data_IF_043434618917
#
_entry.id   IF_043434618917
#
_cell.length_a   1.000
_cell.length_b   1.000
_cell.length_c   1.000
_cell.angle_alpha   90.00
_cell.angle_beta   90.00
_cell.angle_gamma   90.00
#
_symmetry.space_group_name_H-M   'P 1'
#
loop_
_entity.id
_entity.type
_entity.pdbx_description
1 polymer ?
#
# COMPACT_ATOMS: atom_id res chain seq x y z
N UNK A 1 10.22 -0.96 -47.96
CA UNK A 1 10.74 0.43 -47.27
C UNK A 1 11.86 -0.70 -46.42
N UNK A 2 13.19 -0.30 -46.36
CA UNK A 2 13.98 -0.88 -46.73
C UNK A 2 14.43 -1.66 -45.53
N UNK A 3 14.81 -2.89 -45.88
CA UNK A 3 15.09 -3.68 -44.62
C UNK A 3 16.65 -4.16 -44.54
N UNK A 4 17.45 -2.89 -44.23
CA UNK A 4 18.43 -2.31 -43.59
C UNK A 4 19.01 -3.35 -42.28
N UNK A 5 19.80 -3.55 -42.41
CA UNK A 5 20.32 -4.74 -40.83
C UNK A 5 21.32 -3.89 -40.32
N UNK A 6 20.67 -2.92 -39.16
CA UNK A 6 21.68 -2.36 -38.35
C UNK A 6 21.68 -3.65 -36.74
N UNK A 7 23.08 -3.76 -36.55
CA UNK A 7 23.58 -5.12 -35.61
C UNK A 7 23.99 -3.88 -34.27
N UNK A 8 23.52 -4.66 -32.99
CA UNK A 8 23.95 -4.37 -31.78
C UNK A 8 25.36 -4.31 -31.77
N UNK A 9 26.03 -3.03 -31.16
CA UNK A 9 27.08 -3.23 -30.54
C UNK A 9 27.57 -3.59 -29.18
N UNK A 10 28.64 -4.18 -29.11
CA UNK A 10 29.16 -5.03 -28.46
C UNK A 10 29.32 -3.90 -26.53
N UNK A 11 28.59 -2.92 -26.94
CA UNK A 11 28.44 -1.92 -25.79
C UNK A 11 26.65 -1.81 -25.34
N UNK A 12 26.01 -2.30 -25.83
CA UNK A 12 24.75 -1.97 -25.58
C UNK A 12 24.25 -2.92 -25.09
N UNK A 13 23.45 -3.21 -24.24
CA UNK A 13 22.55 -4.21 -23.98
C UNK A 13 21.10 -3.87 -24.12
N UNK A 14 20.14 -4.94 -23.91
CA UNK A 14 18.49 -4.93 -24.19
C UNK A 14 18.29 -6.00 -22.49
N UNK A 15 17.31 -5.42 -21.86
CA UNK A 15 16.55 -5.25 -21.42
C UNK A 15 14.68 -5.59 -21.22
N UNK A 16 14.36 -6.71 -21.37
CA UNK A 16 12.84 -6.64 -20.97
C UNK A 16 12.28 -7.17 -19.95
N UNK A 17 11.44 -6.43 -19.48
CA UNK A 17 10.45 -6.09 -18.30
C UNK A 17 8.94 -6.98 -18.41
N UNK A 18 8.94 -8.47 -18.38
CA UNK A 18 7.73 -8.91 -18.79
C UNK A 18 7.12 -9.71 -17.68
N UNK A 19 5.29 -9.57 -17.58
CA UNK A 19 4.78 -10.50 -16.82
C UNK A 19 4.67 -12.17 -16.93
N UNK A 20 4.78 -12.68 -17.70
CA UNK A 20 4.88 -13.86 -18.32
C UNK A 20 5.16 -14.22 -19.32
N UNK A 21 6.03 -15.17 -19.71
CA UNK A 21 6.44 -16.06 -21.38
C UNK A 21 5.89 -17.16 -21.79
N UNK A 22 4.17 -17.01 -21.58
CA UNK A 22 3.45 -18.43 -21.45
C UNK A 22 3.01 -18.50 -23.60
N UNK A 23 3.60 -17.32 -24.16
CA UNK A 23 3.20 -17.38 -25.57
C UNK A 23 4.33 -16.98 -26.15
N UNK A 24 5.67 -17.31 -25.39
CA UNK A 24 6.99 -16.84 -25.97
C UNK A 24 7.13 -18.36 -26.51
N UNK A 25 7.34 -18.56 -27.78
CA UNK A 25 8.35 -19.69 -28.15
C UNK A 25 9.80 -20.30 -27.57
N UNK A 26 10.33 -21.47 -27.12
CA UNK A 26 11.67 -21.96 -26.65
C UNK A 26 12.17 -21.00 -27.42
N UNK A 27 12.63 -21.35 -29.15
CA UNK A 27 13.47 -21.24 -29.54
C UNK A 27 13.69 -19.50 -29.68
N UNK A 28 12.98 -18.59 -29.38
CA UNK A 28 12.94 -17.21 -28.99
C UNK A 28 14.03 -16.71 -27.26
N UNK A 29 13.37 -17.83 -26.42
CA UNK A 29 13.61 -17.42 -25.30
C UNK A 29 14.93 -18.16 -24.73
N UNK A 30 15.35 -19.31 -25.87
CA UNK A 30 16.58 -19.87 -25.80
C UNK A 30 17.85 -18.63 -25.93
N UNK A 31 17.97 -17.66 -26.75
CA UNK A 31 18.97 -16.88 -26.83
C UNK A 31 19.15 -16.31 -25.90
N UNK A 32 17.85 -15.39 -24.79
CA UNK A 32 18.24 -14.47 -23.78
C UNK A 32 18.11 -15.35 -22.81
N UNK A 33 19.23 -13.97 -21.55
CA UNK A 33 19.53 -14.00 -20.36
C UNK A 33 18.26 -14.17 -19.48
N UNK A 34 17.90 -15.14 -18.77
CA UNK A 34 16.68 -15.25 -18.49
C UNK A 34 16.59 -14.92 -16.45
N UNK A 35 16.19 -13.74 -16.07
CA UNK A 35 16.25 -13.86 -14.41
C UNK A 35 14.63 -13.78 -13.78
N UNK A 36 14.49 -14.54 -13.10
CA UNK A 36 13.10 -15.07 -12.57
C UNK A 36 13.52 -14.07 -11.19
N UNK A 37 12.22 -13.66 -11.25
CA UNK A 37 11.85 -12.54 -9.86
C UNK A 37 11.23 -13.54 -9.31
N UNK A 38 10.73 -13.53 -8.17
CA UNK A 38 9.43 -14.09 -7.25
C UNK A 38 8.74 -12.81 -6.73
N UNK A 39 7.33 -12.25 -7.32
CA UNK A 39 6.57 -11.70 -6.61
C UNK A 39 6.74 -11.24 -5.02
N UNK A 40 6.65 -12.54 -4.79
CA UNK A 40 6.88 -12.48 -3.22
C UNK A 40 7.86 -12.08 -2.50
N UNK A 41 9.06 -12.04 -2.88
CA UNK A 41 10.66 -11.74 -2.52
C UNK A 41 11.05 -10.25 -2.55
N UNK A 42 10.33 -9.27 -3.06
CA UNK A 42 9.67 -7.76 -2.96
C UNK A 42 9.40 -7.54 -1.94
N UNK A 43 8.20 -7.60 -1.57
CA UNK A 43 7.13 -7.35 -0.46
C UNK A 43 6.79 -5.77 -0.93
N UNK A 44 6.27 -5.52 0.63
CA UNK A 44 5.78 -3.96 0.01
C UNK A 44 6.41 -2.82 1.06
N UNK A 45 7.79 -3.19 2.02
CA UNK A 45 8.84 -2.52 2.49
C UNK A 45 9.84 -1.16 1.48
N UNK A 46 9.55 -1.91 0.62
CA UNK A 46 10.84 -1.00 -0.37
C UNK A 46 10.03 0.01 -0.83
N UNK A 47 8.25 -0.27 -0.87
CA UNK A 47 7.22 0.47 -1.24
C UNK A 47 7.35 1.77 -0.12
N UNK A 48 7.30 1.44 0.96
CA UNK A 48 7.23 2.41 1.82
C UNK A 48 8.52 3.19 2.23
N UNK A 49 9.52 2.58 1.92
CA UNK A 49 10.83 2.91 1.98
C UNK A 49 11.10 4.13 0.78
N UNK A 50 10.79 3.44 -0.10
CA UNK A 50 10.79 4.97 -1.34
C UNK A 50 9.83 5.96 -1.18
N UNK A 51 8.55 6.18 -0.58
CA UNK A 51 7.56 6.69 -0.14
C UNK A 51 8.32 7.68 0.62
N UNK A 52 8.59 7.54 1.72
CA UNK A 52 9.32 8.30 2.49
C UNK A 52 10.00 9.86 1.81
N UNK A 53 10.93 9.14 0.69
CA UNK A 53 11.47 10.23 0.67
C UNK A 53 10.59 11.31 -0.77
N UNK A 54 9.33 10.68 -0.65
CA UNK A 54 8.51 11.60 -1.46
C UNK A 54 7.64 12.49 -0.24
N UNK A 55 7.63 12.43 0.71
CA UNK A 55 6.68 13.34 1.53
C UNK A 55 7.03 14.57 1.21
N UNK A 56 6.70 15.50 2.26
CA UNK A 56 7.38 16.62 1.97
C UNK A 56 8.40 17.24 3.27
N UNK A 57 8.89 18.43 2.64
CA UNK A 57 10.24 18.51 3.45
C UNK A 57 10.22 18.82 5.18
N UNK A 58 8.87 19.38 5.40
CA UNK A 58 8.56 19.86 6.81
C UNK A 58 8.60 18.47 7.33
N UNK A 59 7.27 17.31 6.98
CA UNK A 59 7.69 16.01 7.67
C UNK A 59 8.62 15.27 7.78
N UNK A 60 9.62 15.04 6.85
CA UNK A 60 11.02 14.44 6.84
C UNK A 60 11.94 15.42 7.73
N UNK A 61 12.02 16.25 7.49
CA UNK A 61 12.96 17.02 8.86
C UNK A 61 12.08 16.21 10.26
N UNK A 62 11.39 15.80 10.56
CA UNK A 62 11.13 15.34 11.58
C UNK A 62 11.10 13.76 11.84
N UNK A 63 12.67 12.88 12.28
CA UNK A 63 12.27 11.78 12.47
C UNK A 63 11.24 10.68 13.31
N UNK A 64 10.75 11.30 13.98
CA UNK A 64 9.39 11.05 14.69
C UNK A 64 8.44 10.18 13.98
N UNK A 65 7.91 10.82 12.68
CA UNK A 65 7.22 11.00 11.88
C UNK A 65 7.40 9.39 11.11
N UNK A 66 8.59 9.46 10.37
CA UNK A 66 9.24 7.76 9.33
C UNK A 66 9.18 7.26 10.39
N UNK A 67 9.31 6.70 11.88
CA UNK A 67 9.26 6.24 12.85
C UNK A 67 7.59 5.81 13.07
N UNK A 68 7.30 6.98 13.14
CA UNK A 68 5.60 6.23 13.45
C UNK A 68 5.04 6.14 12.25
N UNK A 69 5.36 6.00 11.23
CA UNK A 69 4.35 5.23 10.28
C UNK A 69 5.28 3.72 9.69
N UNK A 70 6.18 3.84 10.00
CA UNK A 70 7.05 2.62 10.29
C UNK A 70 6.41 1.34 11.28
N UNK A 71 6.30 2.26 12.11
CA UNK A 71 5.58 1.10 13.47
C UNK A 71 4.05 1.36 12.92
N UNK A 72 3.52 2.21 12.72
CA UNK A 72 1.69 1.44 11.87
C UNK A 72 1.90 0.74 11.10
N UNK A 73 2.97 0.59 9.31
CA UNK A 73 2.70 -0.24 8.57
C UNK A 73 3.05 -1.56 9.02
N UNK A 74 4.55 -1.91 9.62
CA UNK A 74 4.87 -3.33 10.31
C UNK A 74 3.52 -3.47 11.42
N UNK A 75 2.80 -2.97 12.21
CA UNK A 75 1.83 -3.50 13.08
C UNK A 75 0.22 -4.15 11.72
N UNK A 76 -0.24 -3.20 11.15
CA UNK A 76 -1.62 -3.53 10.43
C UNK A 76 -1.56 -4.36 9.16
N UNK A 77 -0.44 -3.97 8.43
CA UNK A 77 -0.18 -4.29 6.94
C UNK A 77 -0.24 -5.06 6.55
N UNK A 78 0.62 -6.26 7.09
CA UNK A 78 0.35 -7.90 6.92
C UNK A 78 -0.82 -8.49 7.23
N UNK A 79 -0.94 -8.15 8.25
CA UNK A 79 -2.07 -8.43 9.09
C UNK A 79 -3.33 -8.86 8.03
N UNK A 80 -3.38 -7.30 7.72
CA UNK A 80 -4.48 -6.75 6.78
C UNK A 80 -4.61 -7.28 5.43
N UNK A 81 -3.84 -7.20 4.88
CA UNK A 81 -3.68 -8.21 3.63
C UNK A 81 -3.98 -9.77 3.60
N UNK A 82 -3.66 -10.14 5.03
CA UNK A 82 -3.49 -11.63 4.98
C UNK A 82 -4.99 -12.05 5.31
N UNK A 83 -5.91 -10.84 6.00
CA UNK A 83 -6.91 -10.93 6.18
C UNK A 83 -7.67 -11.25 5.11
N UNK A 84 -7.32 -10.06 4.38
CA UNK A 84 -8.15 -9.67 2.85
C UNK A 84 -7.67 -11.08 2.58
N UNK A 85 -6.84 -11.78 1.71
CA UNK A 85 -6.51 -13.11 1.17
C UNK A 85 -7.10 -14.16 1.68
N UNK A 86 -7.04 -14.52 3.14
CA UNK A 86 -7.60 -15.54 3.76
C UNK A 86 -9.13 -15.32 4.19
N UNK A 87 -9.85 -14.51 4.33
CA UNK A 87 -11.05 -14.52 4.87
C UNK A 87 -11.95 -13.67 4.43
N UNK A 88 -11.57 -12.95 2.98
CA UNK A 88 -12.58 -12.18 2.77
C UNK A 88 -12.40 -13.11 0.92
N UNK A 89 -13.64 -12.20 0.23
CA UNK A 89 -13.71 -12.97 -1.18
C UNK A 89 -13.13 -11.10 -2.02
N UNK A 90 -11.95 -11.38 -2.37
CA UNK A 90 -11.40 -10.33 -3.49
C UNK A 90 -12.16 -9.84 -4.51
N UNK A 91 -12.42 -8.86 -4.88
CA UNK A 91 -13.19 -8.28 -6.34
C UNK A 91 -12.45 -9.55 -7.52
N UNK A 92 -13.24 -9.81 -8.70
CA UNK A 92 -12.86 -10.45 -9.59
C UNK A 92 -11.69 -10.07 -10.21
N UNK A 93 -10.67 -8.66 -9.99
CA UNK A 93 -9.83 -8.60 -10.53
C UNK A 93 -8.79 -8.77 -9.62
N UNK A 94 -7.39 -9.51 -10.49
CA UNK A 94 -6.49 -9.86 -9.66
C UNK A 94 -5.61 -8.87 -9.10
N UNK A 95 -5.80 -8.41 -7.76
CA UNK A 95 -4.88 -7.83 -7.28
C UNK A 95 -3.44 -7.79 -6.43
N UNK A 96 -2.71 -7.70 -6.12
CA UNK A 96 -1.10 -8.03 -5.79
C UNK A 96 -0.95 -7.13 -4.65
N UNK A 97 -0.55 -7.44 -3.85
CA UNK A 97 -0.74 -7.17 -2.56
C UNK A 97 0.06 -6.04 -2.45
N UNK A 98 1.34 -5.86 -3.23
CA UNK A 98 2.06 -4.60 -3.97
C UNK A 98 1.24 -3.37 -4.34
N UNK A 99 0.31 -3.65 -5.02
CA UNK A 99 -0.32 -2.63 -5.85
C UNK A 99 -1.38 -2.02 -4.56
N UNK A 100 -2.19 -3.03 -3.96
CA UNK A 100 -2.83 -2.68 -2.48
C UNK A 100 -2.01 -1.41 -1.54
N UNK A 101 -1.00 -1.50 -1.06
CA UNK A 101 -0.18 -1.45 -0.74
C UNK A 101 0.42 0.49 -1.36
N UNK A 102 0.58 0.29 -2.32
CA UNK A 102 0.85 1.41 -3.38
C UNK A 102 -0.11 2.34 -3.53
N UNK A 103 -1.52 1.82 -3.65
CA UNK A 103 -3.12 2.49 -3.28
C UNK A 103 -2.92 3.09 -1.79
N UNK A 104 -2.60 2.80 -0.91
CA UNK A 104 -2.57 3.17 0.55
C UNK A 104 -1.48 4.27 0.64
N UNK A 105 -0.77 4.28 -0.20
CA UNK A 105 0.66 4.82 0.19
C UNK A 105 -0.01 6.42 -0.88
N UNK A 106 -0.27 6.40 -1.66
CA UNK A 106 -0.80 7.32 -2.50
C UNK A 106 -2.06 8.12 -1.91
N UNK A 107 -3.13 7.72 -1.06
CA UNK A 107 -4.01 8.08 -0.22
C UNK A 107 -3.28 9.00 1.04
N UNK A 108 -2.36 8.25 0.92
CA UNK A 108 -1.46 8.41 2.37
C UNK A 108 -0.67 10.18 1.78
N UNK A 109 -0.15 10.27 0.58
CA UNK A 109 0.34 11.26 0.10
C UNK A 109 -0.21 12.08 -0.04
N UNK A 110 -1.69 12.05 -0.32
CA UNK A 110 -2.44 13.36 -0.26
C UNK A 110 -2.64 14.14 0.89
N UNK A 111 -2.57 13.05 1.84
CA UNK A 111 -2.96 13.14 3.35
C UNK A 111 -1.36 14.12 4.47
N UNK A 112 -0.54 13.58 3.84
CA UNK A 112 0.63 14.31 3.76
C UNK A 112 1.05 15.64 3.57
N UNK A 113 0.48 15.64 2.52
CA UNK A 113 0.50 17.29 2.15
C UNK A 113 -0.26 18.24 2.26
N UNK A 114 -1.47 17.89 2.73
CA UNK A 114 -2.31 18.45 3.63
C UNK A 114 -2.12 18.86 5.23
N UNK A 115 -1.03 17.68 5.76
CA UNK A 115 -0.25 18.22 6.93
C UNK A 115 0.75 19.08 7.02
N UNK A 116 1.61 19.05 5.86
CA UNK A 116 2.67 19.78 5.60
C UNK A 116 2.22 21.60 5.18
N UNK A 117 0.74 21.61 5.56
CA UNK A 117 0.16 22.99 4.53
C UNK A 117 0.14 24.19 6.22
N UNK A 118 0.13 25.07 6.54
CA UNK A 118 0.20 25.50 7.92
C UNK A 118 -1.01 25.72 8.00
N UNK A 119 -1.72 25.12 9.14
CA UNK A 119 -2.84 26.03 9.65
C UNK A 119 -3.11 27.14 10.12
N UNK A 120 -3.69 28.02 10.24
CA UNK A 120 -4.20 29.14 10.92
C UNK A 120 -4.51 28.90 12.00
N UNK A 121 -3.59 29.13 13.52
CA UNK A 121 -4.03 28.87 14.25
C UNK A 121 -3.01 27.78 15.67
N UNK A 122 -2.16 27.74 14.71
CA UNK A 122 -0.98 26.75 15.48
C UNK A 122 -0.16 27.46 16.31
N UNK A 123 -0.95 26.42 17.84
CA UNK A 123 -0.05 26.77 19.15
C UNK A 123 1.09 26.37 19.67
N UNK A 124 1.67 26.55 20.26
CA UNK A 124 2.81 25.86 20.76
C UNK A 124 3.43 24.54 20.94
N UNK A 125 4.92 24.65 20.39
CA UNK A 125 5.52 23.40 19.58
C UNK A 125 5.02 21.87 20.46
N UNK A 126 4.69 21.77 21.59
CA UNK A 126 4.57 21.07 22.61
C UNK A 126 3.14 19.85 21.92
N UNK A 127 2.03 20.92 21.66
CA UNK A 127 0.89 20.51 21.68
C UNK A 127 0.79 19.85 19.91
N UNK A 128 1.24 20.63 19.09
CA UNK A 128 1.63 20.45 17.66
C UNK A 128 2.12 18.87 17.37
N UNK A 129 3.14 18.65 17.82
CA UNK A 129 3.76 17.09 17.57
C UNK A 129 2.47 15.98 18.67
N UNK A 130 1.56 16.39 19.64
CA UNK A 130 0.53 15.38 20.11
C UNK A 130 -0.17 15.25 18.94
N UNK A 131 -0.53 16.53 18.31
CA UNK A 131 -1.99 16.45 17.56
C UNK A 131 -1.18 15.76 15.99
N UNK A 132 0.28 15.69 15.18
CA UNK A 132 0.34 15.03 14.44
C UNK A 132 0.34 13.98 14.44
N UNK A 133 1.16 13.47 15.73
CA UNK A 133 0.61 11.78 15.90
C UNK A 133 -0.60 11.48 15.74
N UNK A 134 -1.32 12.10 16.21
CA UNK A 134 -3.30 11.75 16.21
C UNK A 134 -3.84 11.62 14.83
N UNK A 135 -3.66 12.81 14.42
CA UNK A 135 -3.86 12.78 12.50
C UNK A 135 -3.30 11.52 11.77
N UNK A 136 -1.58 11.54 11.91
CA UNK A 136 -1.10 10.40 10.67
C UNK A 136 -1.56 8.94 11.51
N UNK A 137 -1.99 9.08 12.54
CA UNK A 137 -2.23 7.95 13.12
C UNK A 137 -4.02 7.28 12.58
N UNK A 138 -5.02 8.56 12.65
CA UNK A 138 -6.55 9.06 11.76
C UNK A 138 -6.40 8.30 10.59
N UNK A 139 -5.48 9.51 9.98
CA UNK A 139 -5.08 9.22 8.15
C UNK A 139 -4.60 7.76 7.70
N UNK A 140 -3.50 7.42 8.61
CA UNK A 140 -3.59 5.72 8.16
C UNK A 140 -4.28 4.72 8.25
N UNK A 141 -5.10 5.14 9.73
CA UNK A 141 -6.05 3.95 9.83
C UNK A 141 -7.58 4.13 8.45
N UNK A 142 -7.69 5.57 8.29
CA UNK A 142 -8.27 5.71 7.20
C UNK A 142 -7.68 5.13 5.78
N UNK A 143 -6.98 5.36 5.14
CA UNK A 143 -5.91 4.86 4.36
C UNK A 143 -5.89 3.17 4.09
N UNK A 144 -5.96 3.11 5.30
CA UNK A 144 -5.61 1.06 5.31
C UNK A 144 -7.56 0.82 4.74
N UNK A 145 -7.92 1.46 5.45
CA UNK A 145 -9.89 0.63 4.90
C UNK A 145 -10.25 0.79 3.73
N UNK A 146 -9.35 1.97 3.02
CA UNK A 146 -9.95 2.64 1.49
C UNK A 146 -8.66 2.00 0.61
N UNK A 147 -8.01 1.42 1.12
CA UNK A 147 -6.93 0.18 0.31
C UNK A 147 -7.08 -1.31 -0.02
N UNK A 148 -6.90 -1.79 1.54
CA UNK A 148 -6.74 -3.36 1.63
C UNK A 148 -8.37 -3.55 1.42
N UNK A 149 -9.73 -2.52 2.00
CA UNK A 149 -10.95 -2.23 2.49
C UNK A 149 -11.76 -2.69 0.55
N UNK A 150 -10.72 -1.76 -0.16
CA UNK A 150 -11.78 -1.49 -1.27
C UNK A 150 -11.67 -2.54 -2.28
N UNK A 151 -10.58 -3.46 -2.15
CA UNK A 151 -11.18 -4.48 -3.32
C UNK A 151 -11.68 -5.55 -2.62
N UNK A 152 -12.09 -5.45 -1.29
CA UNK A 152 -13.11 -6.30 -0.82
C UNK A 152 -14.63 -6.24 -1.24
N UNK A 153 -15.20 -7.49 -1.72
CA UNK A 153 -16.48 -7.44 -1.88
C UNK A 153 -17.46 -7.16 -1.05
N UNK A 154 -18.70 -6.50 -1.07
CA UNK A 154 -19.95 -6.31 -0.18
C UNK A 154 -20.19 -7.45 1.05
N UNK A 155 -19.75 -8.84 0.69
CA UNK A 155 -20.35 -9.62 1.72
C UNK A 155 -19.01 -9.73 2.70
N UNK A 156 -17.97 -9.21 2.53
CA UNK A 156 -17.10 -9.62 3.22
C UNK A 156 -16.64 -8.81 3.94
N UNK A 157 -17.00 -7.06 4.03
CA UNK A 157 -16.87 -6.20 4.27
C UNK A 157 -17.20 -6.40 6.00
N UNK A 158 -18.18 -7.11 6.19
CA UNK A 158 -18.56 -6.66 7.44
C UNK A 158 -17.72 -8.00 8.79
N UNK A 159 -17.24 -8.92 7.80
CA UNK A 159 -16.00 -9.54 8.41
C UNK A 159 -14.69 -8.87 8.55
N UNK A 160 -14.35 -8.12 7.86
CA UNK A 160 -12.52 -7.30 7.97
C UNK A 160 -13.17 -6.22 8.42
N UNK A 161 -14.88 -5.72 9.03
CA UNK A 161 -14.72 -4.04 9.51
C UNK A 161 -14.81 -4.95 11.30
N UNK A 162 -15.32 -5.94 11.30
CA UNK A 162 -15.18 -6.51 13.23
C UNK A 162 -13.66 -6.73 13.43
N UNK A 163 -13.09 -7.57 12.32
CA UNK A 163 -11.42 -8.03 12.73
C UNK A 163 -11.11 -6.53 13.24
N UNK A 164 -11.00 -5.44 11.95
CA UNK A 164 -10.13 -4.46 11.66
C UNK A 164 -10.50 -3.55 13.35
N UNK A 165 -11.37 -3.52 13.52
CA UNK A 165 -12.32 -2.72 14.77
C UNK A 165 -11.56 -3.32 16.00
N UNK A 166 -11.22 -4.66 15.40
CA UNK A 166 -10.92 -5.24 17.19
C UNK A 166 -9.22 -5.41 17.02
N UNK A 167 -8.49 -5.48 15.79
CA UNK A 167 -7.10 -4.63 16.05
C UNK A 167 -6.82 -3.75 16.36
N UNK A 168 -8.10 -2.73 16.07
CA UNK A 168 -7.34 -0.73 16.77
C UNK A 168 -8.25 -0.73 18.12
N UNK A 169 -8.11 -1.60 18.49
CA UNK A 169 -9.16 -1.85 20.10
C UNK A 169 -10.00 -1.29 20.33
N UNK A 170 -10.92 -1.50 19.44
CA UNK A 170 -12.66 -0.66 19.49
C UNK A 170 -13.10 -1.89 19.16
N UNK A 171 -14.03 -1.76 21.11
CA UNK A 171 -15.26 -2.68 21.12
C UNK A 171 -15.93 -2.99 19.85
N UNK A 172 -16.61 -4.40 19.50
CA UNK A 172 -17.25 -4.82 18.55
C UNK A 172 -18.87 -3.85 19.10
N UNK A 173 -19.99 -3.14 17.98
CA UNK A 173 -21.25 -2.57 18.44
C UNK A 173 -21.64 -3.43 18.27
N UNK A 174 -22.41 -3.13 19.79
CA UNK A 174 -23.30 -3.66 20.28
C UNK A 174 -24.82 -3.52 19.28
N UNK A 175 -25.39 -4.59 18.98
CA UNK A 175 -26.20 -4.72 18.35
C UNK A 175 -27.95 -4.14 19.04
N UNK A 176 -28.19 -2.89 18.34
CA UNK A 176 -28.99 -2.74 18.66
C UNK A 176 -30.21 -3.23 19.20
N UNK A 177 -30.88 -3.14 20.42
CA UNK A 177 -31.52 -3.88 21.01
C UNK A 177 -32.91 -4.43 20.09
N UNK A 178 -33.34 -3.09 19.21
CA UNK A 178 -34.47 -3.19 17.98
C UNK A 178 -34.36 -3.76 16.95
N UNK A 179 -33.03 -4.43 16.20
CA UNK A 179 -33.14 -5.59 15.70
C UNK A 179 -33.08 -7.18 15.81
N UNK A 180 -33.78 -7.31 17.00
CA UNK A 180 -34.01 -8.91 17.62
C UNK A 180 -35.48 -8.77 17.16
N UNK A 181 -36.32 -7.96 16.89
CA UNK A 181 -37.87 -7.78 16.87
C UNK A 181 -38.16 -7.73 15.53
N UNK A 182 -38.12 -8.79 14.30
CA UNK A 182 -38.80 -8.71 13.38
C UNK A 182 -38.79 -10.27 12.41
#
# INVERSE_FOLDING_TARGET
>A
VNGDMISMSNSMNMVFEVQDLAVASPATVSRCGMIYMQPESLGWRPLLKSWYKTMPESLQANPAVEIQFQTLFEWIMDPALEFSRKKCKRTMTPVNDVTVVAACLRLLSTFTEELATPREGDVTEGDMERDLQMWIEGYFLFCVLWSVGAIIDYKSRAAFDKWFRTEIGQPPEEKDPKEKKE
#
